data_IF_562678969722
#
_entry.id   IF_562678969722
#
_cell.length_a   1.000
_cell.length_b   1.000
_cell.length_c   1.000
_cell.angle_alpha   90.00
_cell.angle_beta   90.00
_cell.angle_gamma   90.00
#
_symmetry.space_group_name_H-M   'P 1'
#
loop_
_entity.id
_entity.type
_entity.pdbx_description
1 polymer ?
#
# COMPACT_ATOMS: atom_id res chain seq x y z
N UNK A 1 3.90 0.41 12.84
CA UNK A 1 2.91 0.80 11.72
C UNK A 1 2.93 0.74 10.33
N UNK A 2 3.83 0.46 9.49
CA UNK A 2 4.28 0.59 8.05
C UNK A 2 4.14 -0.98 8.29
N UNK A 3 4.45 -2.39 9.56
CA UNK A 3 4.43 -3.73 9.40
C UNK A 3 3.06 -3.90 9.60
N UNK A 4 2.17 -2.57 10.14
CA UNK A 4 0.81 -3.84 10.57
C UNK A 4 -0.32 -3.63 8.94
N UNK A 5 0.46 -2.49 8.13
CA UNK A 5 0.08 -2.70 6.85
C UNK A 5 0.85 -3.80 6.11
N UNK A 6 1.73 -4.29 5.50
CA UNK A 6 1.94 -5.07 5.06
C UNK A 6 1.40 -6.68 5.88
N UNK A 7 1.44 -7.06 7.14
CA UNK A 7 0.39 -7.85 8.04
C UNK A 7 -0.59 -8.10 7.04
N UNK A 8 -1.26 -6.86 7.32
CA UNK A 8 -2.80 -6.92 6.10
C UNK A 8 -2.88 -7.06 5.03
N UNK A 9 -2.16 -6.22 4.25
CA UNK A 9 -1.52 -6.77 3.00
C UNK A 9 -1.65 -8.17 2.10
N UNK A 10 -0.70 -8.76 3.13
CA UNK A 10 -0.34 -10.33 2.80
C UNK A 10 -1.55 -11.19 3.28
N UNK A 11 -2.61 -10.71 4.57
CA UNK A 11 -3.50 -11.39 4.98
C UNK A 11 -4.69 -11.56 3.79
N UNK A 12 -4.62 -10.52 3.53
CA UNK A 12 -6.26 -10.40 2.56
C UNK A 12 -5.42 -11.60 0.81
N UNK A 13 -4.03 -11.02 0.82
CA UNK A 13 -3.88 -12.06 -0.82
C UNK A 13 -3.86 -13.42 -0.26
N UNK A 14 -3.47 -13.96 0.88
CA UNK A 14 -3.36 -15.81 1.46
C UNK A 14 -4.89 -15.61 1.71
N UNK A 15 -5.67 -15.43 1.96
CA UNK A 15 -7.42 -15.69 2.43
C UNK A 15 -8.36 -14.52 1.72
N UNK A 16 -7.78 -14.28 0.31
CA UNK A 16 -9.01 -13.38 -0.84
C UNK A 16 -10.11 -14.23 -0.68
N UNK A 17 -10.48 -15.31 -1.26
CA UNK A 17 -11.89 -15.68 -1.17
C UNK A 17 -12.32 -16.29 0.30
N UNK A 18 -11.73 -16.08 1.20
CA UNK A 18 -12.18 -16.32 2.72
C UNK A 18 -12.66 -14.86 3.03
N UNK A 19 -12.25 -13.80 2.95
CA UNK A 19 -12.04 -12.18 2.71
C UNK A 19 -13.65 -11.75 2.16
N UNK A 20 -13.96 -12.26 0.97
CA UNK A 20 -14.93 -11.80 -0.03
C UNK A 20 -16.23 -12.76 0.74
N UNK A 21 -15.97 -13.99 0.95
CA UNK A 21 -17.25 -14.70 1.76
C UNK A 21 -17.31 -14.10 3.15
N UNK A 22 -16.52 -13.41 3.67
CA UNK A 22 -16.69 -12.92 5.24
C UNK A 22 -17.39 -12.07 4.85
N UNK A 23 -17.33 -10.87 4.23
CA UNK A 23 -17.50 -9.53 3.74
C UNK A 23 -18.76 -8.86 2.93
N UNK A 24 -19.09 -9.79 2.48
CA UNK A 24 -20.08 -9.74 1.10
C UNK A 24 -21.13 -10.77 1.37
N UNK A 25 -22.37 -10.77 1.92
CA UNK A 25 -23.14 -11.38 1.74
C UNK A 25 -24.23 -12.34 0.46
N UNK A 26 -23.79 -13.91 0.79
CA UNK A 26 -24.08 -14.14 -0.53
C UNK A 26 -23.10 -14.37 -1.63
N UNK A 27 -22.13 -14.28 -0.96
CA UNK A 27 -20.82 -14.04 -2.04
C UNK A 27 -20.30 -15.38 -3.22
N UNK A 28 -21.21 -16.42 -2.55
CA UNK A 28 -21.52 -18.08 -3.19
C UNK A 28 -22.24 -17.19 -4.77
N UNK A 29 -23.06 -16.90 -4.51
CA UNK A 29 -24.28 -16.10 -5.67
C UNK A 29 -23.46 -15.24 -6.26
N UNK A 30 -22.90 -14.31 -5.59
CA UNK A 30 -22.30 -13.02 -6.76
C UNK A 30 -21.00 -13.53 -7.22
N UNK A 31 -19.78 -13.91 -6.82
CA UNK A 31 -18.42 -14.14 -7.18
C UNK A 31 -18.46 -15.28 -7.87
N UNK A 32 -17.59 -15.49 -8.98
CA UNK A 32 -16.97 -16.86 -9.26
C UNK A 32 -15.33 -17.41 -8.88
N UNK A 33 -15.10 -17.99 -7.76
CA UNK A 33 -14.79 -17.94 -7.37
C UNK A 33 -13.67 -19.24 -8.12
N UNK A 34 -13.92 -20.12 -9.46
CA UNK A 34 -13.32 -20.53 -10.21
C UNK A 34 -11.96 -19.82 -10.92
N UNK A 35 -12.41 -18.60 -11.35
CA UNK A 35 -11.68 -17.45 -11.57
C UNK A 35 -10.15 -16.93 -10.24
N UNK A 36 -9.37 -16.68 -10.54
CA UNK A 36 -8.11 -16.07 -10.25
C UNK A 36 -8.60 -14.84 -9.13
N UNK A 37 -8.69 -14.55 -8.08
CA UNK A 37 -8.42 -12.77 -7.40
C UNK A 37 -6.75 -12.41 -8.24
N UNK A 38 -7.11 -11.61 -8.51
CA UNK A 38 -5.95 -10.29 -8.74
C UNK A 38 -5.83 -9.28 -7.99
N UNK A 39 -4.76 -8.79 -7.38
CA UNK A 39 -4.30 -7.68 -6.72
C UNK A 39 -3.91 -6.99 -7.85
N UNK A 40 -3.95 -5.86 -7.97
CA UNK A 40 -3.95 -4.23 -8.40
C UNK A 40 -3.07 -2.95 -7.73
N UNK A 41 -2.30 -3.22 -6.89
CA UNK A 41 -1.56 -2.13 -6.18
C UNK A 41 -0.64 -1.37 -6.58
N UNK A 42 -0.56 -1.86 -7.77
CA UNK A 42 0.64 -1.30 -8.87
C UNK A 42 0.08 0.02 -9.38
N UNK A 43 -1.51 -0.50 -9.76
CA UNK A 43 -2.29 0.36 -10.25
C UNK A 43 -3.11 1.36 -9.32
N UNK A 44 -2.97 0.90 -8.35
CA UNK A 44 -3.82 1.88 -7.05
C UNK A 44 -2.54 2.84 -6.99
N UNK A 45 -1.24 2.65 -7.15
CA UNK A 45 0.33 3.30 -6.50
C UNK A 45 0.57 4.22 -7.48
N UNK A 46 -0.18 3.89 -8.44
CA UNK A 46 0.16 4.76 -10.13
C UNK A 46 -0.80 5.95 -10.01
N UNK A 47 -1.76 5.71 -9.14
CA UNK A 47 -3.09 7.07 -9.21
C UNK A 47 -2.88 7.37 -7.78
N UNK A 48 -1.84 7.21 -6.96
CA UNK A 48 -1.64 8.07 -5.33
C UNK A 48 -0.18 8.23 -5.22
N UNK A 49 0.69 8.39 -6.17
CA UNK A 49 1.89 8.37 -5.60
C UNK A 49 2.33 9.83 -4.62
N UNK A 50 1.85 10.73 -4.18
CA UNK A 50 2.10 11.27 -2.99
C UNK A 50 1.66 10.65 -1.87
N UNK A 51 0.72 9.17 -1.45
CA UNK A 51 0.06 8.70 -0.48
C UNK A 51 2.08 8.33 0.22
N UNK A 52 2.75 8.56 -0.50
CA UNK A 52 4.25 8.12 0.12
C UNK A 52 4.63 8.63 1.12
N UNK A 53 4.18 10.18 1.00
CA UNK A 53 4.77 11.12 1.91
C UNK A 53 4.67 10.11 3.58
N UNK A 54 6.12 10.49 4.38
CA UNK A 54 6.05 9.59 5.90
C UNK A 54 4.97 10.45 7.09
N UNK A 55 4.55 11.82 6.44
CA UNK A 55 3.72 12.46 7.11
C UNK A 55 2.07 12.41 7.10
N UNK A 56 1.93 11.13 6.04
CA UNK A 56 0.45 10.89 5.41
C UNK A 56 0.13 9.41 6.49
N UNK A 57 -1.28 9.79 7.07
CA UNK A 57 -1.76 8.55 7.84
C UNK A 57 -1.78 7.23 6.79
N UNK A 58 -0.88 6.46 7.52
CA UNK A 58 -0.77 4.96 6.79
C UNK A 58 -2.10 4.26 6.74
N UNK A 59 -2.43 4.26 5.84
CA UNK A 59 -3.44 3.48 5.49
C UNK A 59 -3.36 1.78 4.81
N UNK A 60 -4.24 0.52 4.88
CA UNK A 60 -3.85 -0.54 4.17
C UNK A 60 -4.60 -0.39 2.97
N UNK A 61 -4.53 0.01 1.95
CA UNK A 61 -5.42 0.04 0.46
C UNK A 61 -4.72 -1.00 0.00
N UNK A 62 -5.76 -1.78 -1.08
CA UNK A 62 -5.99 -3.13 -1.71
C UNK A 62 -6.78 -2.60 -2.46
N UNK A 63 -6.55 -3.12 -3.94
CA UNK A 63 -7.23 -3.05 -4.79
C UNK A 63 -7.99 -4.30 -5.57
N UNK A 64 -8.83 -5.22 -5.49
CA UNK A 64 -9.17 -6.13 -6.10
C UNK A 64 -9.44 -6.39 -7.00
N UNK A 65 -9.44 -7.45 -8.16
CA UNK A 65 -10.07 -7.74 -8.83
C UNK A 65 -10.58 -8.48 -8.87
N UNK A 66 -11.99 -8.99 -9.18
CA UNK A 66 -12.94 -10.21 -8.99
C UNK A 66 -13.69 -10.37 -10.30
N UNK A 67 -14.40 -11.54 -10.34
CA UNK A 67 -15.07 -12.42 -10.99
C UNK A 67 -16.68 -12.40 -11.02
N UNK A 68 -17.75 -11.74 -11.28
CA UNK A 68 -19.11 -12.24 -10.95
C UNK A 68 -19.34 -13.76 -11.85
N UNK A 69 -20.19 -14.08 -11.57
CA UNK A 69 -20.76 -15.54 -11.61
C UNK A 69 -21.60 -14.96 -13.61
N UNK A 70 -21.43 -13.64 -13.41
CA UNK A 70 -22.29 -12.94 -14.96
C UNK A 70 -21.49 -12.97 -15.96
N UNK A 71 -19.85 -13.33 -15.55
CA UNK A 71 -18.93 -13.38 -15.97
C UNK A 71 -17.85 -11.88 -16.13
N UNK A 72 -19.08 -10.81 -15.65
CA UNK A 72 -18.37 -9.43 -15.82
C UNK A 72 -17.36 -9.60 -14.53
N UNK A 73 -16.32 -8.56 -14.95
CA UNK A 73 -14.80 -8.26 -14.11
C UNK A 73 -15.77 -6.96 -13.53
N UNK A 74 -15.08 -7.21 -12.03
CA UNK A 74 -15.47 -5.86 -10.91
C UNK A 74 -14.50 -5.80 -9.97
N UNK A 75 -14.22 -4.94 -9.59
CA UNK A 75 -13.41 -4.23 -9.03
C UNK A 75 -13.29 -3.97 -7.48
N UNK A 76 -12.62 -4.13 -6.30
CA UNK A 76 -12.87 -4.42 -5.03
C UNK A 76 -11.67 -3.12 -4.25
N UNK A 77 -12.10 -2.04 -4.05
CA UNK A 77 -11.07 -1.28 -3.25
C UNK A 77 -11.36 -1.53 -1.94
N UNK A 78 -10.49 -2.18 -0.98
CA UNK A 78 -10.47 -2.25 0.28
C UNK A 78 -9.47 -1.53 1.03
N UNK A 79 -10.13 -0.70 1.64
CA UNK A 79 -9.34 0.30 2.81
C UNK A 79 -9.81 0.09 4.43
N UNK A 80 -8.45 -0.54 4.91
CA UNK A 80 -8.43 -0.59 5.72
C UNK A 80 -7.93 0.46 7.33
N UNK A 81 -8.52 1.17 8.00
CA UNK A 81 -7.86 2.24 8.71
C UNK A 81 -7.42 1.38 10.21
N UNK A 82 -6.18 1.97 10.03
CA UNK A 82 -5.34 0.97 11.06
C UNK A 82 -4.67 2.29 11.67
N UNK A 83 -5.84 1.97 12.91
CA UNK A 83 -4.99 2.78 14.65
C UNK A 83 -4.83 4.71 14.53
N UNK A 84 -5.89 5.35 15.00
CA UNK A 84 -6.03 5.71 16.20
C UNK A 84 -6.24 7.56 15.65
N UNK A 85 -6.14 7.80 14.74
CA UNK A 85 -6.17 9.63 14.33
C UNK A 85 -7.69 9.62 13.58
N UNK A 86 -9.14 10.51 14.10
CA UNK A 86 -9.90 10.96 12.92
C UNK A 86 -9.37 11.37 12.14
N UNK A 87 -9.33 10.51 11.00
CA UNK A 87 -9.15 11.20 9.28
C UNK A 87 -10.47 12.30 9.20
N UNK A 88 -10.68 13.44 9.92
CA UNK A 88 -11.58 14.31 9.19
C UNK A 88 -11.70 14.20 7.47
N UNK A 89 -11.00 13.70 6.74
CA UNK A 89 -11.40 13.57 5.41
C UNK A 89 -11.17 12.47 5.20
N UNK A 90 -11.61 11.56 5.70
CA UNK A 90 -11.92 10.03 5.79
C UNK A 90 -12.83 9.48 4.50
N UNK A 91 -13.70 10.28 4.24
CA UNK A 91 -14.89 10.11 3.47
C UNK A 91 -14.93 10.84 2.11
N UNK A 92 -14.10 11.64 2.32
CA UNK A 92 -13.48 12.34 1.36
C UNK A 92 -12.68 11.42 0.27
N UNK A 93 -11.72 10.80 0.94
CA UNK A 93 -10.42 10.04 0.50
C UNK A 93 -11.56 9.21 -0.12
N UNK A 94 -12.20 8.67 0.35
CA UNK A 94 -12.82 7.35 0.09
C UNK A 94 -13.42 7.86 -1.33
N UNK A 95 -13.92 8.75 -1.53
CA UNK A 95 -14.64 9.15 -2.71
C UNK A 95 -14.00 9.48 -4.12
N UNK A 96 -12.39 10.01 -3.13
CA UNK A 96 -10.86 10.57 -4.39
C UNK A 96 -10.88 9.10 -5.08
N UNK A 97 -10.17 8.31 -4.36
CA UNK A 97 -10.15 6.71 -4.89
C UNK A 97 -11.20 6.42 -5.70
N UNK A 98 -12.19 5.82 -5.08
CA UNK A 98 -13.13 6.02 -6.40
C UNK A 98 -13.52 6.70 -7.32
N UNK A 99 -13.74 7.72 -7.79
CA UNK A 99 -13.45 8.83 -8.83
C UNK A 99 -12.29 8.55 -9.79
N UNK A 100 -11.32 8.20 -8.77
CA UNK A 100 -10.03 8.63 -9.39
C UNK A 100 -9.53 7.31 -10.37
N UNK A 101 -10.12 5.92 -10.08
CA UNK A 101 -10.30 4.89 -10.44
C UNK A 101 -10.97 4.15 -11.64
N UNK A 102 -12.41 5.09 -11.13
CA UNK A 102 -13.74 5.24 -11.76
C UNK A 102 -13.28 5.81 -13.46
N UNK A 103 -12.60 7.06 -13.49
CA UNK A 103 -12.11 7.72 -14.31
C UNK A 103 -10.87 7.60 -15.32
N UNK A 104 -9.57 6.67 -14.51
CA UNK A 104 -8.49 6.16 -15.38
C UNK A 104 -9.39 4.88 -16.23
N UNK A 105 -9.97 4.16 -15.33
CA UNK A 105 -9.92 2.47 -15.92
C UNK A 105 -11.97 2.49 -16.41
N UNK A 106 -12.49 3.12 -16.21
CA UNK A 106 -13.75 3.00 -16.77
C UNK A 106 -14.47 1.68 -16.12
N UNK A 107 -14.21 1.12 -14.87
CA UNK A 107 -14.74 0.14 -14.34
C UNK A 107 -15.44 0.04 -12.87
N UNK A 108 -16.75 -0.87 -12.99
CA UNK A 108 -17.23 -0.48 -11.92
C UNK A 108 -16.63 -0.97 -10.49
N UNK A 109 -16.98 -0.55 -9.35
CA UNK A 109 -15.68 -0.31 -8.27
C UNK A 109 -17.05 -0.53 -7.30
N UNK A 110 -16.90 -1.09 -6.09
CA UNK A 110 -17.46 -1.36 -4.69
C UNK A 110 -15.77 -0.90 -3.92
N UNK A 111 -16.60 -0.23 -2.57
CA UNK A 111 -15.31 0.03 -1.89
C UNK A 111 -16.11 -0.05 -0.83
N UNK A 112 -14.95 -0.98 0.75
CA UNK A 112 -15.18 -1.85 1.80
C UNK A 112 -14.19 -0.87 2.61
N UNK A 113 -14.46 0.25 3.70
CA UNK A 113 -13.77 0.23 4.67
C UNK A 113 -14.12 -0.30 6.22
N UNK A 114 -12.61 -1.01 6.24
CA UNK A 114 -12.75 -1.94 7.75
C UNK A 114 -11.71 -1.39 8.70
N UNK A 115 -12.90 -0.31 9.67
CA UNK A 115 -12.64 0.39 10.88
C UNK A 115 -11.97 -0.17 12.08
N UNK A 116 -10.57 -0.30 12.94
CA UNK A 116 -10.09 -1.34 13.75
C UNK A 116 -9.50 0.09 14.35
N UNK A 117 -10.16 1.47 14.39
CA UNK A 117 -10.17 2.29 15.49
C UNK A 117 -10.81 1.83 16.95
N UNK A 118 -10.89 2.51 18.20
CA UNK A 118 -10.74 2.16 19.51
C UNK A 118 -12.56 2.70 19.49
N UNK A 119 -12.60 3.91 18.46
CA UNK A 119 -13.69 4.89 18.48
C UNK A 119 -15.36 4.63 18.44
N UNK A 120 -16.16 4.65 19.23
CA UNK A 120 -17.33 4.23 19.20
C UNK A 120 -18.61 4.82 18.64
N UNK A 121 -17.91 6.12 18.06
CA UNK A 121 -18.67 7.60 17.27
C UNK A 121 -17.82 7.14 16.24
N UNK A 122 -16.73 7.14 15.68
CA UNK A 122 -16.32 7.12 14.48
C UNK A 122 -16.77 5.72 13.27
N UNK A 123 -17.94 6.36 12.55
CA UNK A 123 -18.85 5.57 11.48
C UNK A 123 -18.92 6.49 10.15
N UNK A 124 -17.86 6.72 9.68
CA UNK A 124 -17.87 7.23 7.99
C UNK A 124 -18.50 6.67 7.03
N UNK A 125 -19.54 6.34 6.48
CA UNK A 125 -20.02 5.47 6.01
C UNK A 125 -20.44 6.78 4.11
N UNK A 126 -20.39 7.69 4.39
CA UNK A 126 -20.50 8.32 2.77
C UNK A 126 -19.69 9.88 2.88
N UNK A 127 -19.53 10.17 1.57
CA UNK A 127 -19.18 11.07 1.61
C UNK A 127 -20.16 12.08 0.23
N UNK A 128 -21.03 13.56 1.27
CA UNK A 128 -21.97 13.90 0.56
C UNK A 128 -20.99 15.37 0.31
N UNK A 129 -21.34 16.29 -1.06
CA UNK A 129 -21.13 17.55 -1.37
C UNK A 129 -22.46 18.65 -2.17
N UNK A 130 -22.63 19.55 -1.71
CA UNK A 130 -23.41 20.43 -2.04
C UNK A 130 -22.93 21.35 -2.53
N UNK A 131 -22.68 22.35 -3.73
CA UNK A 131 -22.54 23.32 -4.37
C UNK A 131 -23.21 24.12 -5.47
N UNK A 132 -24.16 25.00 -5.82
CA UNK A 132 -25.00 25.79 -6.35
C UNK A 132 -25.90 25.02 -7.13
N UNK A 133 -26.39 23.87 -6.55
CA UNK A 133 -27.51 22.95 -6.54
C UNK A 133 -26.72 22.09 -7.77
N UNK A 134 -25.27 22.15 -7.75
CA UNK A 134 -24.76 20.38 -8.18
C UNK A 134 -24.49 19.92 -7.12
N UNK A 135 -24.63 18.58 -6.56
CA UNK A 135 -25.10 17.38 -5.63
C UNK A 135 -24.24 16.10 -5.77
N UNK A 136 -23.21 15.93 -4.93
CA UNK A 136 -22.35 14.44 -5.01
C UNK A 136 -22.79 13.55 -3.47
N UNK A 137 -23.30 12.63 -4.03
CA UNK A 137 -23.89 11.22 -2.69
C UNK A 137 -22.92 10.10 -3.06
N UNK A 138 -21.51 9.78 -2.28
CA UNK A 138 -20.93 8.57 -2.26
C UNK A 138 -21.29 7.57 -1.10
N UNK A 139 -21.78 6.72 -1.18
CA UNK A 139 -21.91 5.73 -0.42
C UNK A 139 -20.89 4.25 -0.44
N UNK A 140 -20.22 4.10 0.84
CA UNK A 140 -19.32 2.72 0.70
C UNK A 140 -19.41 2.08 2.11
N UNK A 141 -19.13 0.91 1.49
CA UNK A 141 -19.39 -0.35 2.46
C UNK A 141 -18.48 0.07 3.96
N UNK A 142 -18.85 -0.30 5.11
CA UNK A 142 -18.23 -0.18 6.19
C UNK A 142 -18.26 -1.24 7.45
N UNK A 143 -16.95 -1.95 7.86
CA UNK A 143 -16.96 -2.95 8.60
C UNK A 143 -16.71 -2.24 9.65
N UNK A 144 -17.26 -2.50 11.15
CA UNK A 144 -16.74 -1.57 12.38
C UNK A 144 -16.47 -2.53 13.08
N UNK A 145 -14.92 -3.11 13.14
CA UNK A 145 -14.48 -4.26 14.04
C UNK A 145 -15.28 -4.39 15.39
N UNK A 146 -15.18 -3.85 16.26
CA UNK A 146 -15.53 -3.15 17.59
C UNK A 146 -17.22 -3.37 17.08
N UNK A 147 -18.23 -3.73 16.32
CA UNK A 147 -19.59 -3.94 16.87
C UNK A 147 -19.46 -5.65 16.18
N UNK A 148 -18.76 -6.37 15.92
CA UNK A 148 -18.24 -7.82 16.08
C UNK A 148 -18.82 -8.08 17.24
N UNK A 149 -19.62 -9.46 17.26
CA UNK A 149 -19.66 -10.21 18.14
C UNK A 149 -18.82 -11.58 18.43
N UNK A 150 -18.80 -11.86 19.24
CA UNK A 150 -17.17 -12.72 19.67
C UNK A 150 -18.01 -14.02 19.61
N UNK A 151 -19.51 -13.87 19.72
CA UNK A 151 -20.06 -15.43 20.27
C UNK A 151 -20.10 -15.98 18.29
N UNK A 152 -20.59 -14.74 17.54
CA UNK A 152 -20.52 -15.10 16.48
C UNK A 152 -19.31 -15.11 15.09
N UNK A 153 -18.44 -14.77 15.55
CA UNK A 153 -16.77 -15.13 15.38
C UNK A 153 -16.08 -16.52 15.46
N UNK A 154 -16.90 -16.98 16.90
CA UNK A 154 -16.27 -18.06 16.91
C UNK A 154 -16.83 -19.22 16.32
N UNK A 155 -18.33 -19.26 16.45
CA UNK A 155 -18.98 -20.66 15.65
C UNK A 155 -19.04 -20.02 13.88
N UNK A 156 -18.35 -19.39 13.68
CA UNK A 156 -17.82 -19.44 11.93
C UNK A 156 -16.88 -20.21 11.97
N UNK A 157 -16.86 -20.54 10.56
CA UNK A 157 -16.57 -21.44 9.91
C UNK A 157 -15.41 -20.65 8.84
N UNK A 158 -15.46 -19.56 9.04
CA UNK A 158 -14.95 -18.67 7.87
C UNK A 158 -13.31 -18.55 8.71
N UNK A 159 -12.15 -18.82 7.84
CA UNK A 159 -10.99 -18.27 8.85
C UNK A 159 -10.70 -17.05 9.05
N UNK A 160 -11.50 -16.15 8.04
CA UNK A 160 -11.18 -14.45 8.18
C UNK A 160 -11.78 -13.91 9.60
N UNK A 161 -13.23 -14.76 9.98
CA UNK A 161 -13.43 -14.46 11.84
C UNK A 161 -12.09 -14.56 12.76
N UNK A 162 -11.64 -15.71 12.04
CA UNK A 162 -10.30 -15.56 13.30
C UNK A 162 -9.29 -14.38 13.16
N UNK A 163 -9.49 -13.97 12.17
CA UNK A 163 -8.65 -12.62 11.44
C UNK A 163 -9.49 -11.59 12.65
N UNK A 164 -10.73 -11.29 12.61
CA UNK A 164 -11.40 -10.20 13.32
C UNK A 164 -10.99 -10.64 14.93
N UNK A 165 -11.62 -12.10 15.71
CA UNK A 165 -10.95 -12.14 16.52
C UNK A 165 -9.83 -11.56 16.96
N UNK A 166 -8.44 -11.62 16.23
CA UNK A 166 -7.24 -11.19 16.53
C UNK A 166 -7.22 -10.15 16.76
N UNK A 167 -7.86 -9.25 15.73
CA UNK A 167 -7.58 -7.43 15.99
C UNK A 167 -8.77 -7.58 17.36
N UNK A 168 -10.07 -7.51 17.17
CA UNK A 168 -10.74 -7.12 18.38
C UNK A 168 -9.75 -7.87 19.93
N UNK A 169 -8.94 -8.64 20.05
CA UNK A 169 -7.84 -8.55 20.64
C UNK A 169 -7.09 -7.97 20.95
N UNK A 170 -6.45 -7.10 20.25
CA UNK A 170 -5.56 -6.45 19.91
C UNK A 170 -6.11 -5.03 20.50
N UNK A 171 -7.30 -4.70 20.00
CA UNK A 171 -8.26 -3.54 20.54
C UNK A 171 -8.13 -3.25 21.97
N UNK A 172 -8.30 -4.52 22.35
CA UNK A 172 -8.30 -4.93 23.70
C UNK A 172 -7.26 -4.74 24.67
N UNK A 173 -5.77 -4.34 23.91
CA UNK A 173 -4.34 -4.41 24.65
C UNK A 173 -4.43 -3.00 24.82
N UNK A 174 -3.93 -2.74 26.14
CA UNK A 174 -3.19 -1.46 27.03
C UNK A 174 -5.18 -1.26 28.43
N UNK A 175 -6.50 -2.43 28.13
CA UNK A 175 -7.76 -2.36 28.69
C UNK A 175 -7.13 -3.62 29.45
N UNK A 176 -6.56 -4.49 29.74
CA UNK A 176 -6.01 -6.07 29.87
C UNK A 176 -4.82 -6.14 30.55
N UNK A 177 -4.05 -6.95 31.31
CA UNK A 177 -3.29 -7.63 31.43
C UNK A 177 -2.26 -8.39 30.50
N UNK A 178 -1.00 -8.60 30.99
CA UNK A 178 -0.14 -8.76 29.82
C UNK A 178 -0.55 -10.46 29.83
N UNK A 179 -0.82 -10.75 31.17
CA UNK A 179 -1.17 -12.57 31.23
C UNK A 179 -2.66 -12.26 30.81
N UNK A 180 -3.97 -11.91 30.50
CA UNK A 180 -5.01 -12.38 30.19
C UNK A 180 -4.85 -11.86 28.47
N UNK A 181 -4.25 -11.39 28.37
CA UNK A 181 -3.89 -11.15 26.65
C UNK A 181 -3.06 -12.37 26.06
N UNK A 182 -2.00 -12.78 26.67
CA UNK A 182 -1.42 -14.36 26.75
C UNK A 182 -2.50 -15.26 26.27
N UNK A 183 -3.35 -15.13 27.77
CA UNK A 183 -4.60 -16.53 27.93
C UNK A 183 -5.59 -15.93 26.61
N UNK A 184 -5.82 -15.25 26.16
CA UNK A 184 -6.52 -14.93 24.73
C UNK A 184 -6.32 -14.98 23.82
N UNK A 185 -4.63 -14.63 23.48
CA UNK A 185 -3.87 -15.27 22.55
C UNK A 185 -3.62 -17.20 22.24
N UNK A 186 -3.53 -17.94 23.53
CA UNK A 186 -3.36 -18.96 23.56
C UNK A 186 -4.61 -19.67 23.40
N UNK A 187 -5.65 -19.16 23.28
CA UNK A 187 -6.89 -19.43 23.30
C UNK A 187 -7.08 -19.27 21.54
N UNK A 188 -6.85 -18.47 20.83
CA UNK A 188 -6.99 -18.28 19.56
C UNK A 188 -6.21 -19.20 18.95
N UNK A 189 -5.01 -18.97 19.43
CA UNK A 189 -3.87 -20.73 18.66
C UNK A 189 -4.35 -21.68 19.18
N UNK A 190 -5.01 -22.07 19.76
CA UNK A 190 -5.69 -23.80 20.14
C UNK A 190 -7.06 -23.74 19.27
N UNK A 191 -7.89 -22.41 18.73
CA UNK A 191 -9.22 -22.97 17.76
C UNK A 191 -8.79 -22.85 16.87
N UNK A 192 -7.56 -22.07 16.42
CA UNK A 192 -7.44 -22.02 15.14
C UNK A 192 -7.01 -23.71 14.30
N UNK A 193 -6.20 -24.58 15.66
CA UNK A 193 -5.84 -25.44 15.08
C UNK A 193 -6.79 -26.57 15.51
N UNK A 194 -7.73 -26.42 16.26
CA UNK A 194 -9.16 -27.18 16.18
C UNK A 194 -10.26 -26.67 15.28
N UNK A 195 -9.85 -25.98 14.52
CA UNK A 195 -10.98 -25.25 13.12
C UNK A 195 -9.80 -26.40 12.00
N UNK A 196 -10.76 -26.99 10.91
CA UNK A 196 -10.18 -27.82 9.97
C UNK A 196 -9.85 -26.81 8.91
N UNK A 197 -8.81 -26.01 8.93
CA UNK A 197 -8.61 -25.00 8.23
C UNK A 197 -7.27 -25.70 7.06
N UNK A 198 -7.16 -25.20 6.34
CA UNK A 198 -5.94 -25.96 5.10
C UNK A 198 -4.77 -25.48 5.98
N UNK A 199 -3.32 -26.29 5.68
CA UNK A 199 -2.40 -25.81 6.08
C UNK A 199 -1.70 -24.15 5.66
N UNK A 200 -2.03 -23.88 4.54
CA UNK A 200 -1.81 -22.43 4.38
C UNK A 200 -2.35 -21.43 4.63
N UNK A 201 -3.52 -21.83 5.13
CA UNK A 201 -4.69 -20.55 6.16
C UNK A 201 -4.07 -20.77 7.65
N UNK A 202 -3.81 -22.02 8.00
CA UNK A 202 -3.64 -22.07 9.48
C UNK A 202 -2.01 -21.37 9.62
N UNK A 203 -0.99 -21.32 8.81
CA UNK A 203 0.09 -20.35 8.32
C UNK A 203 -0.13 -19.02 8.37
N UNK A 204 -1.14 -18.51 7.34
CA UNK A 204 -0.91 -16.99 7.31
C UNK A 204 -2.08 -16.16 8.70
N UNK A 205 -3.04 -17.27 9.25
CA UNK A 205 -3.37 -16.89 10.81
C UNK A 205 -2.63 -16.79 11.47
N UNK A 206 -2.04 -18.26 12.21
CA UNK A 206 -0.76 -17.67 12.88
C UNK A 206 0.44 -16.98 12.64
N UNK A 207 0.47 -16.62 11.88
CA UNK A 207 1.64 -15.22 11.11
C UNK A 207 1.18 -14.03 11.71
N UNK A 208 -0.35 -13.46 11.73
CA UNK A 208 -1.00 -12.55 11.94
C UNK A 208 -0.87 -12.33 13.33
N UNK A 209 -1.81 -13.47 13.60
CA UNK A 209 -1.78 -13.59 14.78
C UNK A 209 -0.49 -13.25 16.01
N UNK A 210 0.80 -14.04 15.85
CA UNK A 210 2.02 -13.54 16.48
C UNK A 210 2.60 -11.94 16.32
N UNK A 211 2.24 -11.51 15.26
CA UNK A 211 3.19 -10.30 14.24
C UNK A 211 2.09 -8.99 14.79
N UNK A 212 0.74 -9.23 15.09
CA UNK A 212 -0.22 -8.37 15.61
C UNK A 212 -0.88 -7.74 16.47
N UNK A 213 -0.85 -9.30 16.94
CA UNK A 213 -1.08 -8.73 18.73
C UNK A 213 0.32 -9.31 19.56
N UNK A 214 1.06 -8.01 20.10
CA UNK A 214 2.21 -8.00 20.76
C UNK A 214 2.23 -7.76 21.75
N UNK A 215 3.06 -8.94 22.89
CA UNK A 215 3.40 -9.07 23.77
C UNK A 215 4.49 -7.52 24.32
N UNK A 216 4.39 -6.98 25.46
CA UNK A 216 5.82 -5.91 25.92
C UNK A 216 6.47 -6.76 26.83
N UNK A 217 6.45 -8.14 27.15
CA UNK A 217 6.88 -8.99 28.00
C UNK A 217 7.98 -9.66 27.30
N UNK A 218 9.09 -9.99 27.16
CA UNK A 218 9.93 -10.88 26.49
C UNK A 218 10.08 -12.42 26.94
N UNK A 219 9.56 -12.48 28.50
CA UNK A 219 9.50 -13.63 28.98
C UNK A 219 7.73 -14.23 28.24
N UNK A 220 7.02 -13.37 28.01
CA UNK A 220 5.75 -14.05 27.47
C UNK A 220 5.79 -14.22 26.14
N UNK A 221 6.87 -13.53 24.99
CA UNK A 221 6.94 -13.67 23.50
C UNK A 221 7.75 -15.34 23.59
N UNK A 222 8.75 -15.29 24.60
CA UNK A 222 9.14 -16.75 24.69
C UNK A 222 7.99 -17.79 24.77
N UNK A 223 7.84 -17.83 25.96
CA UNK A 223 6.74 -18.69 26.40
C UNK A 223 5.71 -18.95 25.49
N UNK A 224 5.18 -17.95 24.51
CA UNK A 224 4.41 -17.92 23.61
C UNK A 224 4.88 -19.02 22.57
N UNK A 225 6.34 -18.73 21.74
CA UNK A 225 6.56 -19.72 20.82
C UNK A 225 6.93 -21.02 21.42
N UNK A 226 7.45 -21.39 22.33
CA UNK A 226 7.41 -22.47 23.35
C UNK A 226 6.24 -23.52 23.06
N UNK A 227 4.98 -22.73 23.19
CA UNK A 227 3.77 -23.39 22.94
C UNK A 227 3.49 -23.81 21.67
N UNK A 228 3.63 -22.53 20.81
CA UNK A 228 3.26 -22.49 19.81
C UNK A 228 3.62 -24.06 19.23
N UNK A 229 5.08 -23.60 19.29
CA UNK A 229 6.28 -25.07 18.89
C UNK A 229 5.41 -26.74 19.15
N UNK A 230 4.78 -26.56 20.68
CA UNK A 230 4.80 -27.78 20.82
C UNK A 230 3.01 -28.13 20.51
N UNK A 231 2.47 -27.20 20.01
CA UNK A 231 1.13 -27.68 19.18
C UNK A 231 1.09 -27.55 17.87
N UNK A 232 2.46 -26.87 17.15
CA UNK A 232 2.68 -27.75 15.78
C UNK A 232 3.56 -28.35 15.58
N UNK A 233 4.24 -29.15 16.74
CA UNK A 233 5.16 -30.37 16.53
C UNK A 233 4.04 -31.50 16.89
N UNK A 234 2.67 -31.88 17.71
CA UNK A 234 2.46 -32.83 18.12
C UNK A 234 1.40 -32.75 16.86
N UNK A 235 0.75 -31.42 16.19
CA UNK A 235 -0.12 -31.63 15.09
C UNK A 235 0.33 -32.44 13.89
N UNK A 236 1.57 -33.00 13.96
CA UNK A 236 2.66 -33.85 12.63
C UNK A 236 2.74 -32.79 11.24
N UNK A 237 2.80 -31.40 11.89
CA UNK A 237 3.19 -30.53 11.10
C UNK A 237 4.24 -30.31 10.79
N UNK A 238 5.39 -31.04 10.91
CA UNK A 238 6.85 -30.98 10.79
C UNK A 238 7.38 -30.10 9.38
N UNK A 239 7.06 -29.06 9.26
CA UNK A 239 6.99 -27.90 8.05
C UNK A 239 6.52 -26.56 7.96
N UNK A 240 5.51 -26.85 9.17
CA UNK A 240 4.97 -25.83 9.57
C UNK A 240 5.74 -24.01 10.36
N UNK A 241 6.86 -24.51 11.06
CA UNK A 241 8.05 -23.65 11.36
C UNK A 241 9.05 -23.07 10.00
N UNK A 242 9.33 -24.12 9.79
CA UNK A 242 10.57 -23.92 8.29
C UNK A 242 9.44 -23.23 7.43
N UNK A 243 8.32 -23.43 6.98
CA UNK A 243 6.88 -22.68 6.26
C UNK A 243 7.20 -21.14 6.38
N UNK A 244 6.60 -20.95 8.16
CA UNK A 244 6.68 -19.64 8.27
C UNK A 244 7.98 -18.76 8.43
N UNK A 245 9.41 -19.58 8.44
CA UNK A 245 10.26 -19.14 8.64
C UNK A 245 10.95 -18.61 7.46
N UNK A 246 10.28 -19.78 5.73
CA UNK A 246 10.45 -19.35 4.50
C UNK A 246 9.95 -18.26 4.37
N UNK A 247 8.27 -18.07 4.79
CA UNK A 247 7.44 -16.97 4.09
C UNK A 247 7.78 -15.46 4.81
N UNK A 248 8.31 -15.46 5.98
CA UNK A 248 9.03 -14.52 6.39
C UNK A 248 10.04 -14.06 5.66
N UNK A 249 11.21 -14.78 5.15
CA UNK A 249 11.83 -14.98 4.27
C UNK A 249 11.82 -14.15 2.95
N UNK A 250 10.45 -14.61 2.67
CA UNK A 250 9.82 -14.26 1.12
C UNK A 250 9.62 -13.33 1.23
N UNK A 251 8.90 -12.79 2.43
CA UNK A 251 8.19 -10.95 2.64
C UNK A 251 9.34 -10.25 2.80
N UNK A 252 10.76 -10.44 3.80
CA UNK A 252 11.68 -9.52 4.13
C UNK A 252 12.35 -9.29 2.32
N UNK A 253 12.49 -10.70 2.20
CA UNK A 253 13.24 -10.29 0.46
C UNK A 253 12.40 -9.25 -0.40
N UNK A 254 11.21 -9.72 -0.57
CA UNK A 254 9.86 -8.37 -0.96
C UNK A 254 10.03 -7.30 -0.72
N UNK A 255 10.23 -6.89 0.13
CA UNK A 255 9.97 -5.59 1.19
C UNK A 255 11.49 -5.23 0.50
N UNK A 256 13.01 -5.75 0.94
CA UNK A 256 13.87 -5.19 0.31
C UNK A 256 14.43 -5.35 -0.97
N UNK A 257 13.71 -6.11 -1.81
CA UNK A 257 13.86 -5.91 -3.11
C UNK A 257 12.90 -4.37 -4.13
N UNK A 258 11.71 -4.29 -3.39
CA UNK A 258 10.83 -3.55 -3.87
C UNK A 258 11.39 -1.66 -2.87
N UNK A 259 12.20 -1.68 -1.98
CA UNK A 259 13.09 -1.02 -1.59
C UNK A 259 13.98 -0.69 -2.19
N UNK A 260 14.77 -1.25 -2.26
CA UNK A 260 16.35 -1.10 -3.54
C UNK A 260 15.21 -0.77 -4.80
N UNK A 261 14.34 -1.21 -5.14
CA UNK A 261 14.05 -0.19 -6.26
C UNK A 261 13.62 1.04 -6.26
N UNK A 262 13.23 1.38 -5.23
CA UNK A 262 12.67 2.61 -5.14
C UNK A 262 13.81 3.70 -4.85
N UNK A 263 14.99 3.18 -3.93
CA UNK A 263 16.18 4.10 -3.75
C UNK A 263 16.59 4.27 -5.19
N UNK A 264 17.20 2.94 -5.41
CA UNK A 264 17.77 3.43 -7.17
C UNK A 264 17.05 4.11 -8.35
N UNK A 265 15.48 4.21 -8.15
CA UNK A 265 14.49 5.13 -8.75
C UNK A 265 14.95 6.44 -8.74
N UNK A 266 14.93 6.77 -7.43
CA UNK A 266 15.09 8.04 -6.15
C UNK A 266 16.25 8.37 -6.99
N UNK A 267 17.32 7.87 -6.88
CA UNK A 267 19.12 8.05 -7.53
C UNK A 267 19.27 8.68 -8.70
N UNK A 268 18.61 7.25 -9.65
CA UNK A 268 19.02 7.13 -11.21
C UNK A 268 17.74 9.28 -11.96
N UNK A 269 16.99 9.09 -11.09
CA UNK A 269 16.14 10.31 -10.85
C UNK A 269 16.94 12.00 -10.38
N UNK A 270 17.49 11.71 -9.52
CA UNK A 270 18.13 12.73 -9.15
C UNK A 270 19.50 12.84 -10.18
N UNK A 271 20.23 12.01 -10.27
CA UNK A 271 21.58 11.62 -11.18
C UNK A 271 21.27 12.69 -12.52
N UNK A 272 20.14 11.63 -13.45
CA UNK A 272 19.59 12.66 -14.54
C UNK A 272 18.58 13.88 -14.15
N UNK A 273 18.59 14.49 -13.04
CA UNK A 273 18.04 16.00 -12.96
C UNK A 273 19.29 16.55 -12.93
N UNK A 274 20.37 16.11 -12.66
CA UNK A 274 22.02 16.54 -12.52
C UNK A 274 22.28 16.73 -13.75
N UNK A 275 22.89 16.01 -14.06
CA UNK A 275 23.53 15.86 -15.77
C UNK A 275 22.60 16.56 -16.74
N UNK A 276 21.14 16.60 -16.86
CA UNK A 276 19.93 17.24 -17.82
C UNK A 276 20.01 18.81 -17.16
N UNK A 277 20.76 19.15 -16.05
CA UNK A 277 21.05 20.98 -15.21
C UNK A 277 22.13 21.03 -15.94
N UNK A 278 23.19 20.35 -15.71
CA UNK A 278 24.90 20.64 -16.47
C UNK A 278 24.49 20.86 -17.93
N UNK A 279 24.26 19.94 -18.84
CA UNK A 279 23.88 20.21 -19.87
C UNK A 279 22.74 20.99 -20.33
N UNK A 280 22.10 21.28 -19.54
CA UNK A 280 21.21 22.66 -19.89
C UNK A 280 21.75 23.78 -19.66
N UNK A 281 22.81 23.71 -18.49
CA UNK A 281 23.68 25.13 -19.05
C UNK A 281 24.49 25.36 -19.47
N UNK A 282 25.58 24.05 -19.74
CA UNK A 282 26.39 24.12 -21.23
C UNK A 282 26.08 25.01 -22.59
N UNK A 283 24.66 24.00 -22.65
CA UNK A 283 23.83 24.98 -24.17
C UNK A 283 23.74 26.41 -24.30
N UNK A 284 23.11 26.26 -23.34
CA UNK A 284 22.71 27.57 -22.53
C UNK A 284 24.36 28.73 -22.66
N UNK A 285 25.17 28.34 -22.31
CA UNK A 285 26.79 28.86 -22.22
C UNK A 285 26.88 29.21 -23.92
N UNK A 286 26.81 28.34 -24.56
CA UNK A 286 26.72 28.25 -25.81
C UNK A 286 26.07 29.00 -26.41
N UNK A 287 24.64 29.00 -26.70
CA UNK A 287 23.74 29.82 -27.32
C UNK A 287 24.08 31.42 -26.73
N UNK A 288 24.41 31.78 -25.77
CA UNK A 288 24.72 33.70 -25.46
C UNK A 288 26.03 33.71 -26.09
N UNK A 289 26.86 33.13 -25.89
CA UNK A 289 28.59 32.93 -26.51
C UNK A 289 28.16 33.31 -28.02
N UNK A 290 27.79 32.70 -28.46
CA UNK A 290 26.87 32.47 -30.48
C UNK A 290 25.99 33.83 -30.67
N UNK A 291 25.38 34.41 -29.89
CA UNK A 291 24.54 35.46 -29.80
C UNK A 291 25.71 36.62 -29.78
N UNK A 292 26.07 36.58 -28.96
CA UNK A 292 26.93 37.72 -28.43
C UNK A 292 27.92 37.74 -30.00
N UNK A 293 28.71 36.95 -29.84
CA UNK A 293 29.91 36.17 -31.09
C UNK A 293 28.74 37.35 -32.45
N UNK A 294 27.81 36.92 -32.67
CA UNK A 294 27.08 37.63 -34.24
C UNK A 294 26.72 39.02 -34.18
N UNK A 295 26.41 39.56 -32.91
CA UNK A 295 26.28 40.23 -32.47
C UNK A 295 27.52 41.58 -33.10
N UNK A 296 28.55 41.45 -32.32
CA UNK A 296 29.76 42.03 -32.48
C UNK A 296 30.22 42.03 -34.00
N UNK A 297 30.13 40.47 -34.44
CA UNK A 297 30.03 40.19 -36.15
C UNK A 297 29.44 41.60 -37.32
N UNK A 298 28.26 41.57 -36.29
CA UNK A 298 27.22 42.67 -37.90
C UNK A 298 27.08 43.99 -36.83
N UNK A 299 27.64 44.39 -35.81
CA UNK A 299 27.53 45.64 -35.33
C UNK A 299 28.99 46.40 -34.70
N UNK A 300 29.87 45.86 -35.52
CA UNK A 300 30.94 46.49 -35.18
C UNK A 300 32.49 45.87 -36.42
N UNK A 301 33.44 46.42 -37.13
CA UNK A 301 34.25 46.84 -37.78
C UNK A 301 35.57 45.70 -36.97
N UNK A 302 34.85 44.88 -35.91
CA UNK A 302 35.97 43.95 -35.41
C UNK A 302 36.96 43.16 -36.49
N UNK A 303 38.12 42.48 -36.33
CA UNK A 303 38.57 41.31 -36.86
C UNK A 303 38.52 40.08 -36.02
N UNK A 304 37.94 39.12 -36.50
CA UNK A 304 37.61 37.61 -35.76
C UNK A 304 38.48 37.61 -34.76
N UNK A 305 40.12 37.97 -34.68
CA UNK A 305 41.01 37.72 -33.62
C UNK A 305 40.29 38.34 -32.16
N UNK A 306 40.18 39.93 -32.85
CA UNK A 306 39.61 40.65 -31.21
C UNK A 306 38.02 39.92 -30.62
N UNK A 307 37.39 39.62 -31.58
CA UNK A 307 35.94 39.20 -31.24
C UNK A 307 36.46 37.89 -30.32
N UNK A 308 37.43 37.02 -30.77
CA UNK A 308 37.39 35.56 -30.07
C UNK A 308 37.94 35.93 -28.88
N UNK A 309 38.60 37.26 -28.88
CA UNK A 309 39.22 37.69 -27.27
C UNK A 309 38.21 37.97 -26.41
N UNK A 310 37.17 39.13 -27.17
CA UNK A 310 36.63 39.54 -25.98
C UNK A 310 35.21 38.53 -25.93
N UNK A 311 34.79 37.82 -27.01
CA UNK A 311 33.71 36.48 -26.15
C UNK A 311 34.54 34.96 -25.37
N UNK A 312 35.77 35.11 -25.59
CA UNK A 312 36.51 34.22 -24.33
C UNK A 312 36.44 32.66 -25.21
N UNK A 313 36.29 32.82 -26.92
CA UNK A 313 36.39 31.38 -27.39
C UNK A 313 37.08 31.39 -28.68
N UNK A 314 37.32 30.34 -28.94
CA UNK A 314 38.51 29.96 -30.20
C UNK A 314 37.85 31.04 -31.37
N UNK A 315 39.04 30.79 -32.07
CA UNK A 315 39.21 32.26 -33.43
C UNK A 315 38.10 31.11 -34.58
N UNK A 316 38.23 29.60 -34.68
CA UNK A 316 37.68 28.84 -35.25
C UNK A 316 36.14 29.03 -34.80
N UNK A 317 35.65 29.15 -33.99
CA UNK A 317 34.07 29.04 -33.45
C UNK A 317 33.59 30.83 -34.33
N UNK A 318 34.62 31.57 -34.09
CA UNK A 318 33.87 33.00 -34.80
C UNK A 318 33.83 32.37 -36.03
N UNK A 319 34.82 32.02 -36.96
CA UNK A 319 34.96 31.60 -38.28
C UNK A 319 33.35 31.27 -38.69
N UNK A 320 33.25 29.87 -37.93
CA UNK A 320 31.94 29.75 -37.94
C UNK A 320 30.44 29.91 -37.61
N UNK A 321 30.59 30.56 -36.73
CA UNK A 321 28.97 31.87 -36.86
C UNK A 321 29.26 32.92 -37.76
N UNK A 322 30.02 33.32 -38.42
CA UNK A 322 30.23 34.06 -39.51
C UNK A 322 29.85 33.76 -40.77
N UNK A 323 30.51 32.55 -40.88
CA UNK A 323 29.84 31.49 -42.11
C UNK A 323 28.59 31.11 -42.00
N UNK A 324 28.03 31.18 -40.68
CA UNK A 324 26.44 31.32 -40.65
C UNK A 324 25.60 32.40 -40.99
N UNK A 325 25.78 33.64 -41.25
CA UNK A 325 25.86 34.46 -41.39
C UNK A 325 25.41 34.92 -42.87
N UNK A 326 26.77 34.50 -43.72
CA UNK A 326 26.22 34.37 -45.14
C UNK A 326 25.45 33.15 -45.54
#
# INVERSE_FOLDING_TARGET
MKRDDALWKGLIEDLADDFLRFFFPNAEDIFDFNRKISFLDKELEQLFPQAQDDFSPKYVDKLLKVYLKSGREEWILVHIEVQGSTDKLFEKRMFTYYYRILDKYDREITSLAILTDKRKSFRPSMYERDFLGASIIYKFNVYKVLDAKIEDLEKSVNPFASVIEVVLTALRKGKISESSLYDLKMNLLRKLYAKNFSREKITALLRFLKLYVRFESKKLIIKFDEELDKITNQSNTMGLKEFVLDRERRMARKEGREKGLKEGREEGREEGREEGREEGMSIKEIEEKTNFTRNLLTQTDFDNDKIALLVGVELEFVRQVKSSLT
#
